data_IF_898971328571
#
_entry.id   IF_898971328571
#
_cell.length_a   1.000
_cell.length_b   1.000
_cell.length_c   1.000
_cell.angle_alpha   90.00
_cell.angle_beta   90.00
_cell.angle_gamma   90.00
#
_symmetry.space_group_name_H-M   'P 1'
#
loop_
_entity.id
_entity.type
_entity.pdbx_description
1 polymer ?
#
# COMPACT_ATOMS: atom_id res chain seq x y z
N UNK A 1 4.63 22.82 6.27
CA UNK A 1 4.82 21.82 5.54
C UNK A 1 3.51 21.44 4.66
N UNK A 2 3.08 21.73 3.73
CA UNK A 2 1.78 21.02 3.36
C UNK A 2 1.86 19.46 2.98
N UNK A 3 0.89 19.31 3.75
CA UNK A 3 0.62 17.81 4.08
C UNK A 3 -0.12 17.85 2.35
N UNK A 4 0.78 17.01 1.14
CA UNK A 4 -0.01 16.70 -0.03
C UNK A 4 -1.52 15.71 0.18
N UNK A 5 -1.21 14.64 1.56
CA UNK A 5 -2.76 14.30 1.55
C UNK A 5 -3.75 14.96 1.82
N UNK A 6 -3.81 16.19 2.40
CA UNK A 6 -4.49 17.65 2.66
C UNK A 6 -5.22 18.20 1.09
N UNK A 7 -4.04 17.77 0.58
CA UNK A 7 -4.90 19.16 -0.78
C UNK A 7 -5.37 18.04 -1.69
N UNK A 8 -5.08 16.73 -1.84
CA UNK A 8 -6.03 15.56 -2.42
C UNK A 8 -7.26 15.66 -1.79
N UNK A 9 -7.20 15.21 -0.63
CA UNK A 9 -8.89 15.71 -0.03
C UNK A 9 -9.42 17.06 -0.06
N UNK A 10 -8.93 18.06 -0.25
CA UNK A 10 -9.70 19.19 -0.16
C UNK A 10 -10.11 19.55 -1.66
N UNK A 11 -9.21 19.11 -2.48
CA UNK A 11 -9.73 18.93 -3.84
C UNK A 11 -10.67 17.72 -4.23
N UNK A 12 -10.91 16.47 -3.61
CA UNK A 12 -11.86 15.57 -3.36
C UNK A 12 -12.62 16.29 -3.35
N UNK A 13 -13.02 17.20 -1.97
CA UNK A 13 -14.04 17.54 -1.30
C UNK A 13 -15.13 18.79 -2.07
N UNK A 14 -14.02 19.80 -2.95
CA UNK A 14 -14.67 20.13 -4.00
C UNK A 14 -15.30 20.00 -5.22
N UNK A 15 -14.65 18.68 -5.68
CA UNK A 15 -15.57 18.29 -6.99
C UNK A 15 -16.86 17.59 -6.41
N UNK A 16 -16.77 16.86 -4.55
CA UNK A 16 -17.94 16.32 -3.69
C UNK A 16 -18.99 17.60 -4.09
N UNK A 17 -18.56 19.02 -3.82
CA UNK A 17 -19.70 20.24 -3.74
C UNK A 17 -19.96 20.51 -5.40
N UNK A 18 -19.10 20.30 -6.12
CA UNK A 18 -19.25 20.89 -7.62
C UNK A 18 -20.18 19.80 -8.36
N UNK A 19 -20.38 18.60 -8.12
CA UNK A 19 -21.29 17.12 -8.07
C UNK A 19 -22.80 17.52 -7.42
N UNK A 20 -22.69 18.35 -6.51
CA UNK A 20 -23.88 17.89 -5.59
C UNK A 20 -24.61 19.40 -6.07
N UNK A 21 -23.80 20.22 -6.71
CA UNK A 21 -24.57 21.86 -7.42
C UNK A 21 -24.85 21.41 -8.66
N UNK A 22 -24.59 20.58 -9.66
CA UNK A 22 -24.74 20.12 -10.85
C UNK A 22 -26.48 19.35 -10.61
N UNK A 23 -26.48 18.68 -9.66
CA UNK A 23 -27.54 17.52 -9.29
C UNK A 23 -28.71 18.54 -9.24
N UNK A 24 -28.59 20.24 -8.64
CA UNK A 24 -29.37 20.88 -8.19
C UNK A 24 -29.82 21.84 -9.10
N UNK A 25 -28.92 21.61 -10.66
CA UNK A 25 -28.73 22.88 -11.99
C UNK A 25 -28.32 24.26 -11.61
N UNK A 26 -27.41 24.41 -10.75
CA UNK A 26 -27.07 25.24 -10.21
C UNK A 26 -25.79 25.71 -10.70
N UNK A 27 -25.36 24.80 -11.71
CA UNK A 27 -23.88 24.97 -12.31
C UNK A 27 -24.39 24.46 -13.66
N UNK A 28 -24.32 24.98 -15.08
CA UNK A 28 -24.48 24.22 -16.08
C UNK A 28 -23.32 24.19 -16.54
N UNK A 29 -23.04 22.62 -16.80
CA UNK A 29 -21.26 22.51 -17.17
C UNK A 29 -21.79 22.11 -18.70
N UNK A 30 -20.76 22.75 -19.20
CA UNK A 30 -20.36 22.40 -21.10
C UNK A 30 -19.87 20.56 -20.89
N UNK A 31 -20.77 20.01 -21.95
CA UNK A 31 -20.54 17.94 -22.08
C UNK A 31 -18.57 17.96 -22.26
N UNK A 32 -18.14 19.56 -23.02
CA UNK A 32 -16.39 18.93 -24.07
C UNK A 32 -15.84 19.46 -22.37
N UNK A 33 -16.17 19.95 -21.64
CA UNK A 33 -15.02 20.28 -20.15
C UNK A 33 -15.30 18.73 -19.20
N UNK A 34 -16.92 18.32 -18.82
CA UNK A 34 -16.71 16.87 -18.31
C UNK A 34 -16.25 16.17 -19.24
N UNK A 35 -16.11 15.72 -20.62
CA UNK A 35 -15.38 15.12 -21.15
C UNK A 35 -13.38 15.11 -20.98
N UNK A 36 -13.11 16.23 -20.78
CA UNK A 36 -12.28 16.50 -20.73
C UNK A 36 -11.63 16.25 -19.48
N UNK A 37 -12.39 16.41 -18.35
CA UNK A 37 -11.88 16.01 -16.88
C UNK A 37 -12.13 14.86 -16.97
N UNK A 38 -12.78 13.81 -17.57
CA UNK A 38 -13.18 12.27 -17.06
C UNK A 38 -12.22 11.48 -18.01
N UNK A 39 -11.42 12.42 -18.87
CA UNK A 39 -10.57 11.43 -19.88
C UNK A 39 -9.43 12.02 -18.94
N UNK A 40 -8.74 13.20 -18.20
CA UNK A 40 -8.13 13.36 -17.53
C UNK A 40 -7.83 12.51 -16.76
N UNK A 41 -9.01 12.37 -15.80
CA UNK A 41 -9.22 11.44 -14.55
C UNK A 41 -8.98 9.70 -14.76
N UNK A 42 -9.46 9.24 -16.60
CA UNK A 42 -8.87 8.09 -16.91
C UNK A 42 -7.25 8.10 -16.76
N UNK A 43 -7.00 9.24 -17.67
CA UNK A 43 -5.01 8.52 -17.72
C UNK A 43 -4.27 8.69 -16.20
N UNK A 44 -5.26 9.59 -15.21
CA UNK A 44 -4.30 9.25 -14.04
C UNK A 44 -4.82 8.31 -13.60
N UNK A 45 -5.88 7.77 -13.30
CA UNK A 45 -6.31 6.19 -13.14
C UNK A 45 -4.80 5.12 -13.66
N UNK A 46 -4.70 5.30 -14.97
CA UNK A 46 -4.25 3.92 -15.90
C UNK A 46 -2.72 4.65 -14.95
N UNK A 47 -2.34 5.72 -14.71
CA UNK A 47 -0.78 5.97 -14.34
C UNK A 47 -1.07 5.47 -13.03
N UNK A 48 -1.76 5.69 -12.43
CA UNK A 48 -1.73 4.62 -10.93
C UNK A 48 -2.03 3.40 -11.22
N UNK A 49 -2.37 2.65 -11.74
CA UNK A 49 -2.19 1.35 -12.08
C UNK A 49 -1.11 0.98 -12.73
N UNK A 50 -0.29 1.82 -13.32
CA UNK A 50 0.96 1.39 -13.92
C UNK A 50 2.31 1.26 -13.12
N UNK A 51 1.51 2.45 -12.07
CA UNK A 51 2.83 2.26 -10.77
C UNK A 51 2.48 1.39 -9.58
N UNK A 52 1.39 0.99 -9.47
CA UNK A 52 1.11 0.07 -9.00
C UNK A 52 1.53 -1.61 -9.45
N UNK A 53 1.68 -1.69 -10.56
CA UNK A 53 2.02 -2.91 -11.32
C UNK A 53 3.31 -2.33 -11.30
N UNK A 54 4.38 -1.28 -11.00
CA UNK A 54 5.45 -1.60 -11.46
C UNK A 54 6.05 -1.88 -10.29
N UNK A 55 5.55 -1.51 -8.68
CA UNK A 55 6.01 -1.53 -7.25
C UNK A 55 5.83 -3.25 -7.23
N UNK A 56 5.13 -3.78 -7.57
CA UNK A 56 4.96 -5.37 -7.19
C UNK A 56 6.58 -5.89 -7.94
N UNK A 57 6.31 -5.57 -9.57
CA UNK A 57 7.37 -5.84 -10.44
C UNK A 57 9.15 -5.75 -10.02
N UNK A 58 9.15 -4.73 -8.82
CA UNK A 58 10.33 -4.34 -8.30
C UNK A 58 10.51 -5.20 -7.34
N UNK A 59 9.58 -5.38 -6.22
CA UNK A 59 9.22 -6.33 -5.33
C UNK A 59 9.82 -7.68 -5.59
N UNK A 60 9.48 -8.36 -6.78
CA UNK A 60 9.78 -10.16 -6.76
C UNK A 60 10.71 -10.11 -7.87
N UNK A 61 11.82 -9.23 -8.49
CA UNK A 61 12.93 -9.17 -9.52
C UNK A 61 13.82 -7.96 -8.70
N UNK A 62 14.88 -8.40 -8.42
CA UNK A 62 16.02 -7.18 -8.17
C UNK A 62 17.20 -7.63 -9.60
N UNK A 63 16.73 -8.25 -10.25
CA UNK A 63 17.72 -8.67 -11.70
C UNK A 63 17.02 -8.35 -13.22
N UNK A 64 16.14 -7.81 -12.76
CA UNK A 64 15.10 -7.14 -14.47
C UNK A 64 14.93 -6.08 -14.79
N UNK A 65 16.45 -5.53 -14.80
CA UNK A 65 16.03 -4.04 -15.29
C UNK A 65 17.73 -3.67 -16.35
N UNK A 66 16.85 -3.41 -17.45
CA UNK A 66 17.44 -2.06 -18.20
C UNK A 66 16.58 -1.60 -19.44
N UNK A 67 15.85 -2.32 -20.12
CA UNK A 67 15.12 -1.95 -20.69
C UNK A 67 13.85 -1.47 -20.43
N UNK A 68 13.10 -2.46 -19.96
CA UNK A 68 11.87 -2.24 -19.57
C UNK A 68 11.29 -0.72 -18.77
N UNK A 69 12.45 -1.13 -17.60
CA UNK A 69 11.97 -0.25 -16.62
C UNK A 69 12.48 1.37 -17.42
N UNK A 70 12.77 1.56 -18.57
CA UNK A 70 12.98 2.70 -19.19
C UNK A 70 11.83 3.36 -20.37
N UNK A 71 11.24 2.20 -20.49
CA UNK A 71 9.34 2.09 -21.40
C UNK A 71 8.89 2.31 -20.57
N UNK A 72 8.86 2.07 -19.34
CA UNK A 72 7.51 2.19 -18.40
C UNK A 72 7.95 3.45 -17.85
N UNK A 73 9.10 4.10 -17.46
CA UNK A 73 9.37 5.46 -17.05
C UNK A 73 8.56 6.25 -17.97
N UNK A 74 9.05 6.02 -19.31
CA UNK A 74 8.20 7.18 -20.56
C UNK A 74 6.79 6.82 -20.24
N UNK A 75 6.66 5.85 -20.37
CA UNK A 75 5.22 5.89 -20.22
C UNK A 75 4.13 5.78 -18.86
N UNK A 76 4.94 6.42 -18.16
CA UNK A 76 4.52 7.25 -16.83
C UNK A 76 4.27 8.72 -17.03
N UNK A 77 5.31 9.03 -17.71
CA UNK A 77 5.30 10.68 -17.94
C UNK A 77 4.42 10.85 -18.96
N UNK A 78 4.08 9.95 -19.66
CA UNK A 78 3.47 10.24 -21.15
C UNK A 78 1.65 10.04 -20.32
N UNK A 79 1.61 9.30 -19.75
CA UNK A 79 0.25 9.16 -18.97
C UNK A 79 0.17 10.30 -18.08
N UNK A 80 0.88 10.92 -17.21
CA UNK A 80 0.94 12.13 -16.82
C UNK A 80 0.55 13.48 -17.37
N UNK A 81 1.60 13.82 -18.71
CA UNK A 81 1.69 14.70 -19.20
C UNK A 81 0.22 14.70 -20.23
N UNK A 82 -0.27 13.70 -20.94
CA UNK A 82 -1.77 12.80 -21.23
C UNK A 82 -2.86 13.68 -20.17
N UNK A 83 -2.58 13.28 -19.17
CA UNK A 83 -3.80 13.94 -18.01
C UNK A 83 -3.64 15.22 -18.15
N UNK A 84 -2.62 16.53 -17.89
CA UNK A 84 -2.42 17.61 -18.10
C UNK A 84 -2.89 18.39 -19.05
N UNK A 85 -2.35 17.70 -19.88
CA UNK A 85 -3.05 18.06 -21.86
C UNK A 85 -3.97 17.80 -21.67
N UNK A 86 -4.84 16.82 -21.49
CA UNK A 86 -6.59 16.65 -21.42
C UNK A 86 -7.15 18.07 -20.74
N UNK A 87 -6.75 17.84 -19.47
CA UNK A 87 -7.19 19.14 -18.43
C UNK A 87 -7.01 20.17 -18.95
N UNK A 88 -5.71 21.26 -19.74
CA UNK A 88 -5.44 22.32 -20.10
C UNK A 88 -5.79 22.14 -21.87
N UNK A 89 -5.55 21.91 -22.89
CA UNK A 89 -5.80 22.05 -23.91
C UNK A 89 -7.55 21.21 -24.54
N UNK A 90 -7.55 20.08 -24.08
CA UNK A 90 -8.66 19.27 -24.63
C UNK A 90 -9.79 20.06 -24.66
N UNK A 91 -10.18 21.37 -23.13
CA UNK A 91 -11.46 22.03 -23.52
C UNK A 91 -11.45 22.86 -24.82
N UNK A 92 -10.56 23.37 -24.60
CA UNK A 92 -10.27 24.75 -25.47
C UNK A 92 -10.27 24.08 -27.38
N UNK A 93 -9.98 22.72 -27.38
CA UNK A 93 -10.55 21.98 -28.63
C UNK A 93 -11.92 22.20 -29.07
N UNK A 94 -12.08 22.68 -30.09
CA UNK A 94 -13.29 22.54 -30.95
C UNK A 94 -13.53 21.67 -31.61
N UNK A 95 -14.04 20.09 -30.82
CA UNK A 95 -14.07 18.90 -31.28
C UNK A 95 -15.33 19.53 -31.91
N UNK A 96 -15.56 19.14 -33.36
CA UNK A 96 -16.79 19.26 -33.93
C UNK A 96 -17.82 18.18 -33.71
N UNK A 97 -17.58 17.58 -32.78
CA UNK A 97 -18.64 16.22 -32.40
C UNK A 97 -19.83 16.61 -32.02
N UNK A 98 -20.86 15.22 -32.54
CA UNK A 98 -21.99 15.25 -31.55
C UNK A 98 -21.90 15.75 -30.57
N UNK A 99 -23.33 16.27 -29.47
CA UNK A 99 -23.30 16.47 -28.39
C UNK A 99 -23.46 14.77 -27.88
N UNK A 100 -24.36 14.17 -28.09
CA UNK A 100 -24.82 13.01 -27.65
C UNK A 100 -23.59 11.86 -27.66
N UNK A 101 -22.62 12.22 -28.75
CA UNK A 101 -21.24 10.99 -29.01
C UNK A 101 -20.23 11.65 -27.54
N UNK A 102 -20.44 12.69 -27.56
CA UNK A 102 -19.35 13.12 -26.20
C UNK A 102 -19.66 12.55 -24.97
N UNK A 103 -21.30 12.89 -24.44
CA UNK A 103 -21.63 12.28 -23.59
C UNK A 103 -21.93 11.04 -23.34
N UNK A 104 -21.86 9.76 -24.73
CA UNK A 104 -22.08 8.42 -24.93
C UNK A 104 -19.79 8.02 -24.25
N UNK A 105 -19.15 8.64 -24.90
CA UNK A 105 -17.85 8.72 -24.52
C UNK A 105 -17.46 8.86 -23.45
N UNK A 106 -18.12 9.95 -22.48
CA UNK A 106 -17.36 10.59 -20.84
C UNK A 106 -18.57 9.67 -20.47
N UNK A 107 -19.81 8.83 -20.28
CA UNK A 107 -20.13 8.00 -19.61
C UNK A 107 -19.05 6.66 -19.66
N UNK A 108 -19.04 6.39 -20.64
CA UNK A 108 -17.93 5.10 -20.62
C UNK A 108 -16.48 4.97 -20.18
N UNK A 109 -16.29 6.21 -20.62
CA UNK A 109 -14.81 6.63 -19.63
C UNK A 109 -15.33 6.75 -18.14
N UNK A 110 -15.88 7.13 -18.01
CA UNK A 110 -16.22 7.56 -16.24
C UNK A 110 -17.11 5.93 -16.00
N UNK A 111 -17.44 5.52 -16.44
CA UNK A 111 -17.98 4.04 -16.02
C UNK A 111 -16.25 3.11 -15.93
N UNK A 112 -15.68 2.60 -16.46
CA UNK A 112 -14.35 1.92 -17.07
C UNK A 112 -13.44 2.45 -16.21
N UNK A 113 -12.43 3.88 -15.85
CA UNK A 113 -12.35 4.54 -15.05
C UNK A 113 -13.12 4.26 -13.38
N UNK A 114 -14.17 4.21 -12.95
CA UNK A 114 -14.85 3.50 -11.48
C UNK A 114 -14.34 2.51 -11.36
N UNK A 115 -14.35 1.27 -12.94
CA UNK A 115 -14.52 -0.59 -12.56
C UNK A 115 -12.63 -0.81 -12.42
N UNK A 116 -11.87 0.56 -12.90
CA UNK A 116 -10.38 0.17 -12.83
C UNK A 116 -10.14 0.66 -10.95
N UNK A 117 -10.47 1.76 -10.68
CA UNK A 117 -10.46 2.17 -9.25
C UNK A 117 -10.64 1.14 -8.77
N UNK A 118 -11.99 0.43 -8.48
CA UNK A 118 -12.72 -0.41 -7.38
C UNK A 118 -11.73 -1.95 -7.68
N UNK A 119 -11.47 -2.18 -8.99
CA UNK A 119 -10.35 -3.26 -8.82
C UNK A 119 -9.17 -3.05 -8.17
N UNK A 120 -8.43 -1.80 -8.43
CA UNK A 120 -7.20 -1.29 -7.72
C UNK A 120 -7.23 -1.31 -6.47
N UNK A 121 -8.11 -0.70 -6.06
CA UNK A 121 -8.52 -0.96 -4.49
C UNK A 121 -9.07 -2.54 -3.84
N UNK A 122 -9.30 -3.35 -4.27
CA UNK A 122 -9.28 -4.85 -4.30
C UNK A 122 -8.12 -5.37 -3.90
N UNK A 123 -6.99 -4.98 -5.07
CA UNK A 123 -5.95 -5.53 -5.51
C UNK A 123 -5.12 -4.72 -4.04
N UNK A 124 -4.69 -3.11 -3.64
CA UNK A 124 -4.02 -2.75 -2.25
C UNK A 124 -4.36 -3.23 -1.32
N UNK A 125 -5.95 -3.30 -1.10
CA UNK A 125 -6.56 -4.22 0.27
C UNK A 125 -5.42 -5.21 0.27
N UNK A 126 -5.84 -6.50 -0.74
CA UNK A 126 -5.10 -7.93 -0.60
C UNK A 126 -3.47 -7.55 0.07
N UNK A 127 -2.89 -6.63 -0.78
CA UNK A 127 -1.40 -6.66 -0.12
C UNK A 127 -0.96 -5.83 1.01
N UNK A 128 -2.32 -5.50 1.40
CA UNK A 128 -2.31 -4.42 2.99
C UNK A 128 -2.41 -5.62 3.88
N UNK A 129 -3.17 -6.20 3.48
CA UNK A 129 -3.57 -7.60 4.43
C UNK A 129 -2.16 -8.66 4.17
N UNK A 130 -1.55 -8.67 3.17
CA UNK A 130 -0.44 -10.00 3.03
C UNK A 130 0.91 -9.17 3.73
N UNK A 131 1.04 -8.31 3.34
CA UNK A 131 2.19 -7.64 4.11
C UNK A 131 2.13 -7.53 5.79
N UNK A 132 0.53 -7.15 6.79
CA UNK A 132 0.09 -7.37 7.61
C UNK A 132 0.74 -8.86 8.48
N UNK A 133 0.31 -9.86 7.44
CA UNK A 133 0.41 -11.52 7.84
C UNK A 133 1.94 -11.67 7.91
N UNK A 134 2.51 -11.24 6.78
CA UNK A 134 4.01 -11.77 6.94
C UNK A 134 4.92 -11.04 8.43
N UNK A 135 4.35 -9.95 8.53
CA UNK A 135 4.73 -8.83 9.84
C UNK A 135 4.43 -10.01 11.07
N UNK A 136 3.23 -10.29 11.56
CA UNK A 136 3.01 -11.36 12.10
C UNK A 136 3.58 -12.44 12.54
N UNK A 137 4.05 -13.28 11.01
CA UNK A 137 4.88 -14.39 11.32
C UNK A 137 6.09 -14.28 11.89
N UNK A 138 6.77 -13.02 11.15
CA UNK A 138 8.14 -12.82 11.50
C UNK A 138 7.84 -12.37 13.59
N UNK A 139 7.03 -11.62 13.58
CA UNK A 139 6.53 -11.52 15.29
C UNK A 139 6.55 -13.02 16.58
N UNK A 140 5.80 -14.05 15.34
CA UNK A 140 5.40 -15.28 15.97
C UNK A 140 6.74 -15.86 15.94
N UNK A 141 7.44 -15.86 14.96
CA UNK A 141 9.32 -16.57 15.05
C UNK A 141 10.09 -16.07 15.73
N UNK A 142 9.88 -14.30 16.16
CA UNK A 142 11.08 -14.57 17.05
C UNK A 142 10.07 -14.66 18.44
N UNK A 143 9.27 -14.68 18.68
CA UNK A 143 8.64 -15.09 20.41
C UNK A 143 9.01 -16.39 20.56
N UNK A 144 8.30 -17.37 19.62
CA UNK A 144 8.78 -18.92 19.56
C UNK A 144 10.36 -18.87 19.66
N UNK A 145 11.16 -18.26 19.12
CA UNK A 145 13.11 -18.13 19.58
C UNK A 145 12.88 -17.49 20.96
N UNK A 146 12.32 -16.41 21.17
CA UNK A 146 12.44 -16.17 22.77
C UNK A 146 12.31 -17.15 23.65
N UNK A 147 10.92 -18.35 23.55
CA UNK A 147 11.29 -19.11 24.18
C UNK A 147 11.91 -20.37 24.55
N UNK A 148 12.17 -20.63 23.21
CA UNK A 148 13.36 -21.57 22.99
C UNK A 148 14.31 -21.34 24.19
N UNK A 149 14.64 -19.70 23.86
CA UNK A 149 16.06 -19.07 24.48
C UNK A 149 15.46 -19.11 26.13
N UNK A 150 14.69 -19.23 26.45
CA UNK A 150 14.51 -19.08 27.91
C UNK A 150 14.02 -20.34 28.34
N UNK A 151 13.87 -21.84 27.77
CA UNK A 151 13.30 -22.89 28.22
C UNK A 151 14.88 -23.72 28.38
N UNK A 152 15.83 -23.25 27.56
CA UNK A 152 17.07 -23.41 27.38
C UNK A 152 18.17 -22.97 28.91
N UNK A 153 17.54 -21.86 29.29
CA UNK A 153 17.76 -21.12 30.39
C UNK A 153 17.71 -21.62 31.53
N UNK A 154 16.18 -21.79 31.38
CA UNK A 154 15.45 -22.68 32.91
C UNK A 154 16.02 -24.05 33.07
N UNK A 155 16.95 -24.96 31.86
CA UNK A 155 17.18 -26.34 32.28
C UNK A 155 18.76 -25.70 32.70
N UNK A 156 19.29 -24.91 31.80
CA UNK A 156 20.62 -25.11 32.75
C UNK A 156 20.97 -24.14 33.81
N UNK A 157 19.90 -23.24 34.06
CA UNK A 157 19.54 -23.22 36.21
C UNK A 157 18.86 -23.97 36.61
N UNK A 158 18.27 -25.39 36.52
CA UNK A 158 17.99 -26.47 36.81
C UNK A 158 19.07 -27.20 37.26
N UNK A 159 20.36 -27.43 36.13
CA UNK A 159 20.96 -28.25 36.26
C UNK A 159 21.70 -27.78 37.42
N UNK A 160 22.26 -26.41 37.17
CA UNK A 160 23.12 -25.87 38.00
C UNK A 160 22.68 -26.06 39.67
N UNK A 161 21.42 -25.57 40.13
CA UNK A 161 20.77 -26.05 41.15
C UNK A 161 21.37 -27.15 41.63
N UNK A 162 20.71 -28.52 40.88
CA UNK A 162 21.44 -29.58 41.24
C UNK A 162 23.03 -30.23 42.03
N UNK A 163 23.85 -29.28 40.97
CA UNK A 163 24.76 -29.93 41.53
C UNK A 163 25.39 -28.91 42.75
N UNK A 164 24.73 -27.93 43.20
CA UNK A 164 25.33 -26.97 43.84
C UNK A 164 24.45 -27.49 45.66
N UNK A 165 23.13 -28.68 45.46
CA UNK A 165 22.47 -29.36 46.05
C UNK A 165 23.72 -30.82 46.07
N UNK A 166 24.06 -30.97 45.61
CA UNK A 166 25.20 -32.57 45.64
C UNK A 166 26.27 -31.73 46.60
N UNK A 167 27.06 -30.60 46.22
CA UNK A 167 28.13 -30.24 47.20
C UNK A 167 27.54 -30.40 48.56
N UNK A 168 26.78 -29.38 48.59
CA UNK A 168 26.25 -28.99 50.08
C UNK A 168 25.49 -30.44 50.82
N UNK A 169 25.90 -31.02 50.49
CA UNK A 169 25.06 -32.71 50.72
C UNK A 169 26.83 -33.01 51.29
N UNK A 170 28.02 -33.25 50.27
CA UNK A 170 28.81 -33.80 50.44
C UNK A 170 29.39 -33.08 51.78
N UNK A 171 29.21 -31.54 51.62
CA UNK A 171 29.91 -30.81 52.52
C UNK A 171 29.20 -31.44 54.35
N UNK A 172 28.19 -31.25 53.99
CA UNK A 172 27.14 -31.84 55.17
C UNK A 172 27.46 -32.67 56.09
N UNK A 173 27.84 -34.17 54.95
CA UNK A 173 28.09 -35.25 55.61
C UNK A 173 29.84 -35.47 56.29
N UNK A 174 30.67 -34.30 55.33
CA UNK A 174 32.07 -34.41 55.87
C UNK A 174 32.15 -33.32 57.30
N UNK A 175 30.98 -32.41 58.00
CA UNK A 175 31.17 -32.17 59.23
C UNK A 175 30.58 -32.62 59.73
N UNK A 176 30.08 -33.85 60.21
CA UNK A 176 29.15 -34.29 60.30
C UNK A 176 29.99 -35.67 61.25
N UNK A 177 31.38 -35.74 61.00
CA UNK A 177 32.33 -36.61 61.69
C UNK A 177 32.22 -36.03 63.33
N UNK A 178 30.89 -36.76 64.31
CA UNK A 178 31.84 -36.20 64.89
C UNK A 178 33.37 -36.87 65.95
N UNK A 179 33.91 -36.41 66.32
CA UNK A 179 35.65 -35.90 66.72
C UNK A 179 34.98 -37.08 68.41
N UNK A 180 35.69 -38.23 67.86
CA UNK A 180 35.61 -39.48 69.01
C UNK A 180 36.60 -38.47 70.31
N UNK A 181 36.40 -37.89 71.10
CA UNK A 181 36.77 -37.84 72.41
C UNK A 181 36.97 -39.06 73.28
#
# INVERSE_FOLDING_TARGET
MFNTNAITKFIGLCFMFLGYWRLTDFVILNPVFTFSFSIAGFFFILFDLTTHHFEQLKREKEKYYSWKGKILRFLKLSLLFLTAFSIVALPHLTLGWEQELILKLNDAIVLLGLGIVVFLIGLKSDQEIDNVLEVFEDVENRLKNIDDKFSGIIASKDEEIEKLKHELKELRDDSGSPGSI
#
